data_IF_631775798135
#
_entry.id   IF_631775798135
#
_cell.length_a   1.000
_cell.length_b   1.000
_cell.length_c   1.000
_cell.angle_alpha   90.00
_cell.angle_beta   90.00
_cell.angle_gamma   90.00
#
_symmetry.space_group_name_H-M   'P 1'
#
loop_
_entity.id
_entity.type
_entity.pdbx_description
1 polymer ?
#
# COMPACT_ATOMS: atom_id res chain seq x y z
N UNK A 1 13.72 -24.81 -5.37
CA UNK A 1 13.70 -23.62 -5.28
C UNK A 1 11.97 -23.37 -5.16
N UNK A 2 11.71 -23.02 -3.86
CA UNK A 2 9.85 -22.51 -3.99
C UNK A 2 9.61 -21.17 -4.40
N UNK A 3 8.97 -20.92 -5.18
CA UNK A 3 8.17 -19.65 -6.02
C UNK A 3 7.97 -18.85 -4.98
N UNK A 4 8.34 -17.75 -4.80
CA UNK A 4 7.54 -16.69 -3.95
C UNK A 4 6.12 -17.01 -4.03
N UNK A 5 5.46 -17.13 -3.06
CA UNK A 5 3.95 -16.65 -3.02
C UNK A 5 3.21 -15.30 -3.47
N UNK A 6 1.96 -15.55 -4.05
CA UNK A 6 1.43 -14.31 -4.22
C UNK A 6 1.05 -13.53 -4.06
N UNK A 7 1.34 -11.84 -3.99
CA UNK A 7 1.10 -11.27 -2.72
C UNK A 7 0.68 -9.78 -3.52
N UNK A 8 0.21 -8.80 -2.17
CA UNK A 8 0.55 -6.99 -2.69
C UNK A 8 1.37 -6.53 -2.06
N UNK A 9 1.91 -5.94 -2.68
CA UNK A 9 3.46 -5.23 -2.37
C UNK A 9 3.34 -3.49 -3.10
N UNK A 10 3.96 -2.63 -1.93
CA UNK A 10 3.91 -1.29 -2.30
C UNK A 10 5.24 -0.98 -2.26
N UNK A 11 5.80 0.61 -2.81
CA UNK A 11 6.69 1.12 -2.86
C UNK A 11 6.71 2.60 -2.83
N UNK A 12 6.89 3.77 -1.53
CA UNK A 12 6.28 4.91 -1.67
C UNK A 12 7.64 5.30 -1.90
N UNK A 13 7.24 6.95 -2.63
CA UNK A 13 8.44 7.63 -3.05
C UNK A 13 8.19 9.30 -3.02
N UNK A 14 8.91 10.07 -2.32
CA UNK A 14 8.53 11.00 -2.05
C UNK A 14 9.18 11.86 -2.91
N UNK A 15 8.50 12.74 -4.01
CA UNK A 15 8.80 13.53 -4.97
C UNK A 15 9.15 14.73 -4.90
N UNK A 16 8.94 15.88 -3.68
CA UNK A 16 9.57 16.66 -3.05
C UNK A 16 10.99 16.36 -2.82
N UNK A 17 11.41 15.10 -2.39
CA UNK A 17 13.23 14.98 -1.79
C UNK A 17 13.47 14.26 -3.14
N UNK A 18 13.15 13.31 -3.87
CA UNK A 18 13.46 12.29 -4.97
C UNK A 18 13.77 11.22 -3.95
N UNK A 19 13.53 10.90 -3.09
CA UNK A 19 14.00 9.75 -2.05
C UNK A 19 12.68 8.66 -1.79
N UNK A 20 13.15 7.63 -1.53
CA UNK A 20 12.45 6.84 -1.04
C UNK A 20 11.69 7.63 0.36
N UNK A 21 10.10 7.05 0.51
CA UNK A 21 9.57 7.78 2.39
C UNK A 21 10.04 5.84 2.90
N UNK A 22 10.53 6.37 3.76
CA UNK A 22 10.62 5.24 5.16
C UNK A 22 9.66 5.65 6.17
N UNK A 23 8.89 4.68 6.90
CA UNK A 23 8.63 4.71 7.60
C UNK A 23 7.05 4.78 7.86
N UNK A 24 6.51 4.83 6.24
CA UNK A 24 5.18 5.44 5.97
C UNK A 24 4.32 4.21 6.62
N UNK A 25 3.38 4.44 7.57
CA UNK A 25 2.23 3.77 7.93
C UNK A 25 1.03 3.08 6.81
N UNK A 26 1.06 1.73 6.28
CA UNK A 26 0.01 1.47 5.50
C UNK A 26 -0.39 0.14 6.09
N UNK A 27 -1.88 0.45 5.61
CA UNK A 27 -3.23 -0.82 6.28
C UNK A 27 -3.74 -1.10 5.15
N UNK A 28 -3.78 -2.47 5.07
CA UNK A 28 -4.26 -3.32 3.77
C UNK A 28 -5.39 -4.01 4.41
N UNK A 29 -6.63 -3.73 4.05
CA UNK A 29 -8.17 -4.29 4.49
C UNK A 29 -8.51 -5.31 3.46
N UNK A 30 -9.24 -5.94 3.54
CA UNK A 30 -10.01 -6.86 2.54
C UNK A 30 -11.94 -6.47 3.01
N UNK A 31 -12.06 -6.55 1.28
CA UNK A 31 -13.87 -6.07 1.71
C UNK A 31 -14.51 -6.79 1.83
N UNK A 32 -15.17 -7.35 2.79
CA UNK A 32 -16.45 -8.29 2.78
C UNK A 32 -17.43 -7.86 1.58
N UNK A 33 -18.44 -9.16 1.27
CA UNK A 33 -19.38 -8.84 0.18
C UNK A 33 -20.38 -7.98 0.83
N UNK A 34 -20.75 -7.12 1.74
CA UNK A 34 -21.46 -6.16 2.17
C UNK A 34 -20.49 -4.79 2.09
N UNK A 35 -19.51 -4.89 1.68
CA UNK A 35 -18.56 -3.52 1.74
C UNK A 35 -17.95 -3.57 3.16
N UNK A 36 -17.64 -4.40 3.89
CA UNK A 36 -17.13 -4.09 5.39
C UNK A 36 -15.77 -4.17 5.27
N UNK A 37 -14.86 -3.67 5.95
CA UNK A 37 -13.54 -3.56 5.60
C UNK A 37 -13.07 -4.64 7.13
N UNK A 38 -12.20 -5.67 6.68
CA UNK A 38 -11.08 -6.28 7.65
C UNK A 38 -10.19 -6.39 7.84
N UNK A 39 -9.48 -5.81 8.40
CA UNK A 39 -7.95 -5.60 8.58
C UNK A 39 -7.17 -6.85 8.37
N UNK A 40 -6.33 -6.94 7.00
CA UNK A 40 -5.41 -7.75 7.29
C UNK A 40 -4.14 -8.00 7.82
N UNK A 41 -3.61 -6.54 7.84
CA UNK A 41 -2.03 -5.99 8.21
C UNK A 41 -2.27 -4.72 8.19
N UNK A 42 -1.23 -4.32 9.14
CA UNK A 42 -0.75 -2.59 9.36
C UNK A 42 0.58 -2.54 9.41
N UNK A 43 1.27 -2.33 8.37
CA UNK A 43 2.70 -2.07 8.56
C UNK A 43 3.42 -1.07 8.24
N UNK A 44 4.38 -0.95 8.17
CA UNK A 44 5.74 0.48 7.93
C UNK A 44 6.73 -0.02 6.92
N UNK A 45 6.83 1.14 5.80
CA UNK A 45 7.54 1.08 4.78
C UNK A 45 8.94 1.13 5.54
N UNK A 46 9.76 -0.01 4.93
CA UNK A 46 11.67 0.19 5.15
C UNK A 46 12.27 1.23 5.04
N UNK A 47 13.42 1.06 5.01
CA UNK A 47 14.26 2.17 4.81
C UNK A 47 14.22 2.58 2.91
N UNK A 48 14.00 1.70 2.10
CA UNK A 48 13.70 1.81 0.69
C UNK A 48 12.38 2.06 0.24
N UNK A 49 11.46 2.54 1.07
CA UNK A 49 10.77 3.00 1.38
C UNK A 49 9.15 1.51 0.54
N UNK A 50 9.55 0.39 0.91
CA UNK A 50 9.02 -0.72 0.62
C UNK A 50 8.15 -1.31 1.38
N UNK A 51 7.25 -2.24 1.31
CA UNK A 51 6.49 -3.27 1.84
C UNK A 51 6.49 -4.42 0.71
N UNK A 52 7.23 -5.54 1.06
CA UNK A 52 7.44 -6.98 0.05
C UNK A 52 6.28 -7.46 0.14
N UNK A 53 5.26 -7.47 1.70
CA UNK A 53 4.13 -8.56 1.55
C UNK A 53 3.41 -7.72 2.56
N UNK A 54 2.36 -7.24 1.89
CA UNK A 54 1.00 -6.67 2.78
C UNK A 54 0.35 -7.31 3.08
N UNK A 55 0.62 -8.48 2.51
CA UNK A 55 -0.55 -9.73 3.84
C UNK A 55 0.20 -10.15 4.18
N UNK A 56 1.05 -9.75 4.98
CA UNK A 56 2.04 -10.33 6.05
C UNK A 56 1.55 -11.57 6.28
N UNK A 57 1.64 -12.47 5.32
CA UNK A 57 1.87 -14.09 5.38
C UNK A 57 0.77 -14.77 5.17
N UNK A 58 -0.61 -14.10 5.38
CA UNK A 58 -1.68 -14.37 4.41
C UNK A 58 -1.92 -14.63 2.93
N UNK A 59 -2.50 -15.72 2.68
CA UNK A 59 -3.13 -16.22 1.22
C UNK A 59 -3.55 -14.91 0.68
N UNK A 60 -2.96 -14.55 -0.78
CA UNK A 60 -4.25 -13.83 -1.50
C UNK A 60 -5.24 -14.30 -1.81
N UNK A 61 -6.43 -14.13 -1.66
CA UNK A 61 -7.39 -14.21 -2.24
C UNK A 61 -7.98 -13.32 -3.10
N UNK A 62 -9.28 -13.85 -4.22
CA UNK A 62 -9.49 -13.01 -5.30
C UNK A 62 -10.74 -12.25 -4.42
N UNK A 63 -10.90 -10.89 -4.74
CA UNK A 63 -11.85 -10.30 -3.75
C UNK A 63 -11.29 -8.73 -4.35
N UNK A 64 -12.11 -7.71 -3.47
CA UNK A 64 -11.94 -6.20 -3.35
C UNK A 64 -11.06 -6.18 -2.08
N UNK A 65 -9.89 -5.49 -1.91
CA UNK A 65 -9.07 -4.84 -0.81
C UNK A 65 -8.80 -3.41 -1.17
N UNK A 66 -8.31 -2.77 0.30
CA UNK A 66 -8.71 -1.61 0.31
C UNK A 66 -6.82 -1.25 0.95
N UNK A 67 -5.88 -0.47 0.00
CA UNK A 67 -4.65 -0.30 0.31
C UNK A 67 -5.17 1.72 1.23
N UNK A 68 -4.61 1.38 2.50
CA UNK A 68 -4.51 3.28 2.97
C UNK A 68 -3.15 3.78 3.60
N UNK A 69 -2.92 4.34 3.20
CA UNK A 69 -1.44 5.25 3.77
C UNK A 69 -1.73 6.28 4.20
N UNK A 70 -0.63 6.76 5.40
CA UNK A 70 -0.82 7.22 6.44
C UNK A 70 0.20 8.32 5.59
N UNK A 71 -0.41 9.27 5.15
CA UNK A 71 0.80 10.25 4.14
C UNK A 71 0.86 11.23 5.41
N UNK A 72 0.28 12.08 5.89
CA UNK A 72 -0.24 12.93 7.13
C UNK A 72 0.64 12.27 8.10
N UNK A 73 1.56 11.57 8.58
CA UNK A 73 2.18 11.18 9.60
C UNK A 73 3.57 11.05 9.46
N UNK A 74 3.30 10.39 7.74
CA UNK A 74 5.05 10.74 7.23
C UNK A 74 5.73 12.41 7.34
N UNK A 75 4.71 13.35 6.69
CA UNK A 75 4.60 14.46 6.69
C UNK A 75 5.32 15.48 7.61
N UNK A 76 4.77 14.78 8.79
CA UNK A 76 5.23 15.73 10.36
C UNK A 76 4.65 16.66 10.21
N UNK A 77 3.38 16.94 9.59
CA UNK A 77 2.67 18.34 9.54
C UNK A 77 1.25 17.91 9.71
N UNK A 78 0.87 18.80 10.90
CA UNK A 78 -0.63 18.25 11.31
C UNK A 78 -1.52 19.31 10.12
N UNK A 79 -0.88 20.40 9.35
CA UNK A 79 -1.13 20.85 8.57
C UNK A 79 -1.14 20.52 7.12
N UNK A 80 -0.43 19.00 6.87
CA UNK A 80 -0.52 18.60 5.52
C UNK A 80 -1.76 18.51 4.45
N UNK A 81 -1.87 18.74 3.38
CA UNK A 81 -3.04 18.72 2.42
C UNK A 81 -3.56 17.27 2.61
N UNK A 82 -2.27 16.68 1.96
CA UNK A 82 -2.97 15.23 2.45
C UNK A 82 -2.83 14.82 3.76
N UNK A 83 -3.41 13.61 4.20
CA UNK A 83 -3.74 12.80 5.25
C UNK A 83 -3.46 11.77 5.25
N UNK A 84 -4.08 11.43 4.02
CA UNK A 84 -4.04 9.46 3.96
C UNK A 84 -4.96 9.95 2.47
N UNK A 85 -4.24 8.43 1.72
CA UNK A 85 -4.51 8.38 0.57
C UNK A 85 -5.23 6.50 0.94
N UNK A 86 -6.32 6.67 0.42
CA UNK A 86 -7.16 5.24 0.09
C UNK A 86 -7.28 4.92 -1.06
N UNK A 87 -6.72 3.73 -1.50
CA UNK A 87 -6.69 3.19 -3.11
C UNK A 87 -7.31 1.33 -2.91
N UNK A 88 -8.42 1.74 -3.75
CA UNK A 88 -9.44 0.27 -3.97
C UNK A 88 -8.69 -0.76 -4.88
N UNK A 89 -8.31 -1.84 -4.76
CA UNK A 89 -8.12 -2.94 -5.79
C UNK A 89 -8.97 -4.04 -6.14
N UNK A 90 -9.20 -4.16 -7.12
CA UNK A 90 -9.94 -5.84 -7.22
C UNK A 90 -8.81 -6.61 -7.97
N UNK A 91 -8.51 -7.98 -6.83
CA UNK A 91 -7.95 -9.29 -7.89
C UNK A 91 -8.61 -9.85 -8.05
N UNK A 92 -8.82 -10.24 -9.51
CA UNK A 92 -9.18 -10.97 -10.27
C UNK A 92 -8.41 -12.53 -10.15
N UNK A 93 -7.19 -12.32 -10.08
CA UNK A 93 -6.22 -13.44 -10.37
C UNK A 93 -5.04 -13.64 -9.28
N UNK A 94 -5.60 -14.02 -8.32
CA UNK A 94 -4.97 -15.00 -7.34
C UNK A 94 -3.76 -15.69 -7.15
N UNK A 95 -3.56 -16.09 -8.49
CA UNK A 95 -2.15 -16.91 -9.03
C UNK A 95 -0.91 -15.64 -9.41
N UNK A 96 -0.88 -14.69 -9.10
CA UNK A 96 0.15 -13.83 -9.53
C UNK A 96 0.30 -12.78 -8.43
N UNK A 97 1.39 -12.19 -7.99
CA UNK A 97 1.35 -10.91 -7.21
C UNK A 97 1.24 -9.54 -8.11
N UNK A 98 1.10 -8.45 -7.20
CA UNK A 98 0.67 -7.11 -7.07
C UNK A 98 1.63 -6.54 -6.61
N UNK A 99 1.84 -5.10 -7.84
CA UNK A 99 2.53 -3.93 -6.88
C UNK A 99 2.03 -2.71 -7.40
N UNK A 100 1.75 -2.12 -6.01
CA UNK A 100 0.91 -0.81 -6.16
C UNK A 100 2.26 0.27 -5.54
N UNK A 101 2.68 1.24 -6.30
CA UNK A 101 3.82 1.97 -5.41
C UNK A 101 2.65 3.59 -5.38
N UNK A 102 3.28 4.33 -4.46
CA UNK A 102 2.74 5.49 -4.17
C UNK A 102 3.80 6.25 -4.22
N UNK A 103 3.27 7.60 -5.24
CA UNK A 103 4.32 8.94 -5.65
C UNK A 103 3.87 9.58 -5.16
N UNK A 104 4.32 10.37 -3.82
CA UNK A 104 4.22 11.70 -3.25
C UNK A 104 4.75 12.80 -3.09
N UNK A 105 3.88 13.63 -3.04
CA UNK A 105 4.36 15.06 -2.69
C UNK A 105 3.42 16.02 -2.04
N UNK A 106 3.65 17.13 -1.81
CA UNK A 106 2.68 17.79 -0.72
C UNK A 106 1.16 18.10 -1.12
N UNK A 107 1.03 18.09 -2.63
CA UNK A 107 0.25 19.08 -3.57
C UNK A 107 -0.42 17.73 -4.18
N UNK A 108 0.09 16.60 -4.21
CA UNK A 108 -0.27 15.78 -5.01
C UNK A 108 0.11 13.81 -4.83
N UNK A 109 -0.69 13.23 -5.69
CA UNK A 109 -0.14 11.86 -5.41
C UNK A 109 -0.44 11.26 -6.43
N UNK A 110 0.08 9.90 -6.88
CA UNK A 110 -0.21 9.34 -8.12
C UNK A 110 0.09 7.60 -7.38
N UNK A 111 -0.48 6.76 -8.01
CA UNK A 111 -0.57 5.53 -7.68
C UNK A 111 -0.54 4.74 -8.99
N UNK A 112 -0.29 3.64 -9.15
CA UNK A 112 -0.38 2.83 -10.52
C UNK A 112 -0.13 1.36 -10.39
N UNK A 113 -0.73 0.39 -11.29
CA UNK A 113 -0.04 -1.16 -11.10
C UNK A 113 1.12 -1.42 -11.44
N UNK A 114 2.43 -2.00 -10.83
CA UNK A 114 3.84 -2.13 -11.11
C UNK A 114 3.50 -3.51 -12.02
N UNK A 115 4.22 -3.38 -13.05
CA UNK A 115 5.23 -4.91 -12.92
C UNK A 115 5.71 -5.74 -12.64
#
# INVERSE_FOLDING_TARGET
>A
MSAARPTISTHVLDLASGDPAPDVGVALFRLADDGSPELVSELRTDGDGRIGDLLDGAPLIEGDYQLAFDVGDYADDPDAFFQSAAVALRIIDAGRSYHVPLLLSPYGMSTYRGS
#
